data_IF_907972461668
#
_entry.id   IF_907972461668
#
_cell.length_a   1.000
_cell.length_b   1.000
_cell.length_c   1.000
_cell.angle_alpha   90.00
_cell.angle_beta   90.00
_cell.angle_gamma   90.00
#
_symmetry.space_group_name_H-M   'P 1'
#
loop_
_entity.id
_entity.type
_entity.pdbx_description
1 polymer ?
#
# COMPACT_ATOMS: atom_id res chain seq x y z
N UNK A 1 -38.97 -62.27 -14.01
CA UNK A 1 -38.89 -60.64 -12.98
C UNK A 1 -37.96 -60.91 -12.09
N UNK A 2 -36.77 -59.57 -12.01
CA UNK A 2 -36.06 -59.50 -11.21
C UNK A 2 -34.97 -60.94 -10.38
N UNK A 3 -34.07 -60.65 -10.77
CA UNK A 3 -33.20 -62.01 -9.93
C UNK A 3 -32.10 -61.33 -9.06
N UNK A 4 -32.26 -61.07 -7.85
CA UNK A 4 -31.57 -60.82 -6.77
C UNK A 4 -29.82 -61.42 -6.54
N UNK A 5 -28.78 -61.04 -6.29
CA UNK A 5 -27.69 -61.58 -5.29
C UNK A 5 -26.35 -61.95 -5.94
N UNK A 6 -25.22 -61.24 -5.82
CA UNK A 6 -23.67 -62.00 -6.00
C UNK A 6 -23.94 -63.09 -5.03
N UNK A 7 -22.66 -63.94 -5.32
CA UNK A 7 -21.40 -64.09 -4.60
C UNK A 7 -20.07 -64.01 -5.47
N UNK A 8 -18.92 -63.07 -4.71
CA UNK A 8 -18.05 -64.10 -4.49
C UNK A 8 -17.04 -65.77 -5.14
N UNK A 9 -16.15 -65.26 -6.58
CA UNK A 9 -14.79 -65.18 -6.10
C UNK A 9 -13.66 -65.62 -7.06
N UNK A 10 -12.23 -65.20 -7.03
CA UNK A 10 -11.24 -65.94 -7.38
C UNK A 10 -11.15 -65.61 -8.41
N UNK A 11 -9.59 -64.80 -8.78
CA UNK A 11 -8.17 -64.86 -9.37
C UNK A 11 -7.63 -64.35 -9.04
N UNK A 12 -6.37 -64.59 -8.09
CA UNK A 12 -5.47 -64.20 -7.63
C UNK A 12 -4.23 -63.63 -8.54
N UNK A 13 -3.51 -62.38 -8.62
CA UNK A 13 -2.82 -62.41 -9.60
C UNK A 13 -1.79 -61.76 -9.00
N UNK A 14 -0.34 -62.89 -8.67
CA UNK A 14 0.89 -63.48 -8.37
C UNK A 14 1.71 -61.87 -8.08
N UNK A 15 1.77 -61.34 -6.84
CA UNK A 15 2.77 -60.20 -6.55
C UNK A 15 4.62 -60.53 -7.09
N UNK A 16 5.21 -61.15 -8.27
CA UNK A 16 6.53 -61.74 -8.46
C UNK A 16 6.87 -61.36 -9.24
N UNK A 17 6.33 -60.20 -10.66
CA UNK A 17 6.71 -59.81 -11.56
C UNK A 17 6.95 -58.37 -11.91
N UNK A 18 7.39 -57.63 -10.85
CA UNK A 18 7.56 -56.07 -11.23
C UNK A 18 8.30 -55.49 -10.68
N UNK A 19 9.51 -56.22 -11.05
CA UNK A 19 10.96 -56.00 -10.39
C UNK A 19 12.12 -56.25 -11.42
N UNK A 20 11.56 -56.34 -12.92
CA UNK A 20 12.42 -56.66 -13.93
C UNK A 20 12.56 -55.73 -15.30
N UNK A 21 12.10 -54.72 -14.52
CA UNK A 21 12.54 -53.14 -15.81
C UNK A 21 13.34 -52.09 -15.40
N UNK A 22 14.23 -51.68 -16.51
CA UNK A 22 15.38 -50.97 -15.97
C UNK A 22 14.46 -49.26 -15.54
N UNK A 23 13.15 -48.87 -16.25
CA UNK A 23 12.60 -48.02 -15.61
C UNK A 23 11.69 -48.00 -14.56
N UNK A 24 11.63 -49.12 -13.93
CA UNK A 24 11.70 -48.43 -12.49
C UNK A 24 13.01 -48.40 -11.39
N UNK A 25 13.95 -48.97 -11.74
CA UNK A 25 14.87 -48.47 -11.00
C UNK A 25 15.21 -47.05 -10.91
N UNK A 26 15.22 -46.42 -12.58
CA UNK A 26 15.26 -44.46 -12.70
C UNK A 26 13.73 -44.26 -11.82
N UNK A 27 12.88 -44.01 -11.72
CA UNK A 27 12.10 -43.71 -10.62
C UNK A 27 12.20 -43.93 -9.41
N UNK A 28 12.62 -45.41 -9.09
CA UNK A 28 12.97 -45.28 -7.41
C UNK A 28 13.65 -44.32 -7.01
N UNK A 29 15.20 -44.84 -8.32
CA UNK A 29 16.49 -43.88 -7.54
C UNK A 29 16.28 -41.92 -7.81
N UNK A 30 15.00 -41.83 -8.82
CA UNK A 30 14.47 -40.51 -8.58
C UNK A 30 14.42 -39.79 -7.45
N UNK A 31 13.11 -40.84 -6.67
CA UNK A 31 12.33 -40.67 -5.97
C UNK A 31 13.27 -40.44 -4.59
N UNK A 32 14.07 -41.39 -4.30
CA UNK A 32 14.98 -41.45 -3.37
C UNK A 32 16.37 -39.90 -3.06
N UNK A 33 16.51 -39.52 -4.62
CA UNK A 33 17.25 -38.72 -4.52
C UNK A 33 16.66 -37.20 -4.24
N UNK A 34 15.48 -36.96 -4.83
CA UNK A 34 14.31 -36.23 -4.32
C UNK A 34 13.96 -36.18 -2.67
N UNK A 35 13.34 -37.11 -1.95
CA UNK A 35 13.63 -37.25 -0.86
C UNK A 35 15.08 -36.84 -0.12
N UNK A 36 16.21 -37.43 -0.52
CA UNK A 36 17.35 -37.00 0.14
C UNK A 36 17.45 -35.48 -0.21
N UNK A 37 17.75 -34.73 -0.89
CA UNK A 37 17.40 -33.18 -1.37
C UNK A 37 16.53 -32.82 -0.29
N UNK A 38 15.24 -33.34 0.33
CA UNK A 38 14.22 -32.47 0.99
C UNK A 38 14.80 -32.80 2.53
N UNK A 39 15.23 -33.86 2.95
CA UNK A 39 15.88 -34.37 3.88
C UNK A 39 17.15 -32.90 4.19
N UNK A 40 17.79 -32.78 3.10
CA UNK A 40 19.29 -32.36 3.15
C UNK A 40 18.72 -30.36 3.75
N UNK A 41 17.55 -30.21 2.46
CA UNK A 41 17.07 -28.61 2.61
C UNK A 41 16.37 -28.42 3.83
N UNK A 42 15.55 -29.58 4.85
CA UNK A 42 14.90 -29.42 6.23
C UNK A 42 15.80 -29.54 7.14
N UNK A 43 17.11 -30.30 6.76
CA UNK A 43 18.46 -30.15 7.62
C UNK A 43 19.54 -28.64 7.81
N UNK A 44 19.03 -28.04 6.75
CA UNK A 44 19.66 -26.43 7.23
C UNK A 44 18.50 -25.59 7.18
N UNK A 45 18.38 -25.71 8.69
CA UNK A 45 17.69 -24.84 9.01
C UNK A 45 18.69 -22.80 9.21
N UNK A 46 18.53 -22.08 8.96
CA UNK A 46 19.13 -20.80 9.11
C UNK A 46 19.96 -20.66 10.27
N UNK A 47 21.25 -20.85 11.00
CA UNK A 47 21.35 -20.45 12.49
C UNK A 47 21.09 -19.31 12.72
N UNK A 48 19.90 -18.55 13.04
CA UNK A 48 19.61 -17.26 13.78
C UNK A 48 20.35 -17.35 14.68
N UNK A 49 21.44 -17.18 14.87
CA UNK A 49 22.57 -16.49 16.13
C UNK A 49 21.40 -15.73 16.98
N UNK A 50 21.87 -16.45 18.09
CA UNK A 50 21.21 -16.34 19.18
C UNK A 50 21.61 -15.04 19.46
N UNK A 51 21.21 -13.42 19.76
CA UNK A 51 21.37 -12.34 20.44
C UNK A 51 21.34 -12.66 21.83
N UNK A 52 22.77 -12.62 22.56
CA UNK A 52 22.91 -13.24 23.67
C UNK A 52 23.01 -11.38 24.19
N UNK A 53 22.21 -11.89 25.68
CA UNK A 53 22.31 -10.68 26.04
C UNK A 53 23.19 -9.79 26.97
N UNK A 54 23.49 -8.59 26.63
CA UNK A 54 24.64 -7.94 26.78
C UNK A 54 24.57 -8.31 28.66
N UNK A 55 25.80 -8.32 29.20
CA UNK A 55 25.89 -8.28 30.82
C UNK A 55 26.03 -6.75 31.16
N UNK A 56 25.07 -6.91 32.52
CA UNK A 56 24.95 -5.71 33.03
C UNK A 56 26.34 -5.57 34.42
N UNK A 57 26.67 -4.73 34.36
CA UNK A 57 27.80 -4.74 35.70
C UNK A 57 26.64 -4.84 37.13
N UNK A 58 26.98 -4.93 37.81
CA UNK A 58 26.26 -5.40 39.26
C UNK A 58 26.11 -3.91 39.69
N UNK A 59 24.94 -3.40 40.20
CA UNK A 59 24.35 -2.55 40.76
C UNK A 59 24.56 -2.74 42.24
N UNK A 60 25.08 -1.80 42.77
CA UNK A 60 24.91 -1.36 44.53
C UNK A 60 24.19 -0.68 44.70
N UNK A 61 23.19 -1.44 46.10
CA UNK A 61 21.94 -0.94 46.19
C UNK A 61 21.27 -0.06 46.41
N UNK A 62 20.12 0.61 46.27
CA UNK A 62 19.35 1.23 47.52
C UNK A 62 17.75 0.93 47.22
N UNK A 63 17.12 1.20 48.55
CA UNK A 63 16.12 0.66 48.42
C UNK A 63 14.34 1.68 47.71
N UNK A 64 13.09 0.61 47.74
CA UNK A 64 12.11 1.37 47.12
C UNK A 64 11.58 2.29 47.58
N UNK A 65 10.75 3.55 46.93
CA UNK A 65 10.42 4.33 47.39
C UNK A 65 9.94 5.69 46.38
N UNK A 66 8.54 5.80 45.69
CA UNK A 66 8.49 6.86 45.23
C UNK A 66 9.13 7.50 43.83
N UNK A 67 8.21 7.28 42.70
CA UNK A 67 8.80 8.42 41.30
C UNK A 67 8.89 9.75 41.72
N UNK A 68 9.28 10.39 41.74
CA UNK A 68 10.04 11.85 41.71
C UNK A 68 9.32 12.55 40.63
N UNK A 69 8.95 14.04 40.53
CA UNK A 69 8.27 14.62 39.69
C UNK A 69 9.86 15.15 38.70
N UNK A 70 9.96 14.81 37.79
CA UNK A 70 11.18 15.26 36.54
C UNK A 70 10.58 16.87 36.78
N UNK A 71 11.20 17.88 37.08
CA UNK A 71 11.00 19.14 36.78
C UNK A 71 11.60 19.75 35.38
N UNK A 72 11.37 19.97 34.38
CA UNK A 72 11.86 20.96 33.20
C UNK A 72 10.72 21.03 31.86
N UNK A 73 9.76 21.03 31.77
CA UNK A 73 9.09 22.07 30.92
C UNK A 73 8.93 23.18 30.73
N UNK A 74 10.43 23.22 29.82
CA UNK A 74 10.00 24.65 29.11
C UNK A 74 9.89 24.49 27.86
N UNK A 75 8.62 25.40 26.98
CA UNK A 75 8.23 25.35 26.38
C UNK A 75 9.74 25.37 24.69
N UNK A 76 10.39 23.84 24.31
CA UNK A 76 11.01 24.88 23.18
C UNK A 76 10.41 24.57 22.11
N UNK A 77 10.01 25.32 21.26
CA UNK A 77 9.51 24.92 19.71
C UNK A 77 10.42 24.07 19.45
N UNK A 78 9.80 23.12 18.42
CA UNK A 78 10.01 21.78 17.68
C UNK A 78 10.67 22.00 16.70
N UNK A 79 11.63 22.02 16.86
CA UNK A 79 12.52 22.62 15.56
C UNK A 79 12.66 20.91 14.96
N UNK A 80 11.71 20.86 13.32
CA UNK A 80 11.47 19.93 13.02
C UNK A 80 13.03 19.28 12.10
N UNK A 81 13.42 18.23 12.19
CA UNK A 81 14.31 17.73 12.17
C UNK A 81 14.63 17.63 10.61
N UNK A 82 14.95 18.73 10.07
CA UNK A 82 15.29 18.25 8.56
C UNK A 82 14.44 18.34 7.47
N UNK A 83 13.21 18.67 7.86
CA UNK A 83 12.26 18.92 7.11
C UNK A 83 12.29 20.12 5.68
N UNK A 84 12.45 20.46 4.58
CA UNK A 84 12.14 21.84 3.39
C UNK A 84 10.80 21.75 3.73
N UNK A 85 10.77 23.22 4.22
CA UNK A 85 9.44 23.57 4.84
C UNK A 85 8.59 23.43 3.48
N UNK A 86 7.11 23.57 3.28
CA UNK A 86 6.26 23.00 2.39
C UNK A 86 6.87 24.25 1.59
N UNK A 87 6.86 25.58 2.09
CA UNK A 87 7.55 26.60 1.05
C UNK A 87 8.46 26.47 0.86
N UNK A 88 9.66 25.99 0.97
CA UNK A 88 10.67 25.41 0.02
C UNK A 88 10.25 24.74 -1.10
N UNK A 89 9.51 23.59 -0.59
CA UNK A 89 9.20 22.96 -1.94
C UNK A 89 8.13 23.29 -3.15
N UNK A 90 7.09 24.12 -2.62
CA UNK A 90 6.23 25.07 -3.17
C UNK A 90 6.99 26.34 -4.40
N UNK A 91 8.39 26.64 -3.57
CA UNK A 91 9.06 27.25 -4.64
C UNK A 91 10.20 26.91 -5.42
N UNK A 92 10.02 25.32 -5.06
CA UNK A 92 11.62 24.61 -5.91
C UNK A 92 10.96 24.63 -7.47
N UNK A 93 12.42 24.65 -8.06
CA UNK A 93 12.02 24.27 -9.44
C UNK A 93 12.99 23.90 -10.26
N UNK A 94 12.74 23.08 -11.30
CA UNK A 94 13.20 21.74 -11.58
C UNK A 94 14.32 22.35 -12.73
N UNK A 95 14.99 21.41 -13.03
CA UNK A 95 16.14 21.76 -13.71
C UNK A 95 15.52 22.14 -14.76
N UNK A 96 16.10 23.09 -15.85
CA UNK A 96 15.58 23.39 -17.21
C UNK A 96 15.45 22.13 -18.59
N UNK A 97 15.26 21.64 -19.38
CA UNK A 97 15.20 20.43 -20.50
C UNK A 97 14.81 19.26 -20.01
N UNK A 98 14.11 19.29 -18.82
CA UNK A 98 13.91 17.96 -18.14
C UNK A 98 12.31 18.30 -17.49
N UNK A 99 11.44 17.22 -18.02
CA UNK A 99 10.20 16.99 -17.34
C UNK A 99 9.97 16.27 -15.96
N UNK A 100 9.12 16.34 -15.60
CA UNK A 100 8.44 15.77 -14.77
C UNK A 100 6.94 15.08 -15.39
N UNK A 101 6.70 13.35 -14.78
CA UNK A 101 6.03 13.04 -15.89
C UNK A 101 4.88 12.14 -14.73
N UNK A 102 3.78 12.32 -14.89
CA UNK A 102 2.95 11.29 -14.16
C UNK A 102 2.61 10.26 -14.90
N UNK A 103 2.87 8.61 -14.64
CA UNK A 103 2.47 7.73 -15.26
C UNK A 103 1.83 6.86 -14.38
N UNK A 104 0.58 6.91 -14.70
CA UNK A 104 -0.67 6.33 -14.01
C UNK A 104 -0.89 5.05 -15.46
N UNK A 105 -1.00 3.54 -14.89
CA UNK A 105 -1.15 2.82 -15.09
C UNK A 105 -2.87 2.76 -15.18
N UNK A 106 -3.65 2.70 -16.41
CA UNK A 106 -5.17 2.97 -15.79
C UNK A 106 -6.00 1.73 -16.26
N UNK A 107 -6.37 1.74 -14.89
CA UNK A 107 -7.36 -0.13 -15.33
C UNK A 107 -8.79 0.83 -14.45
N UNK A 108 -9.08 1.47 -13.82
CA UNK A 108 -9.99 1.80 -13.01
C UNK A 108 -10.79 2.86 -13.07
N UNK A 109 -11.94 3.66 -13.04
CA UNK A 109 -12.53 4.45 -13.37
C UNK A 109 -12.81 5.29 -11.72
N UNK A 110 -13.93 4.50 -11.21
CA UNK A 110 -13.93 4.82 -9.37
C UNK A 110 -12.99 5.48 -8.68
N UNK A 111 -11.49 5.22 -9.11
CA UNK A 111 -10.41 5.61 -8.31
C UNK A 111 -10.06 6.52 -9.07
N UNK A 112 -9.56 7.00 -10.39
CA UNK A 112 -9.10 8.11 -10.66
C UNK A 112 -9.88 8.98 -11.34
N UNK A 113 -11.36 9.22 -10.28
CA UNK A 113 -12.18 9.93 -10.56
C UNK A 113 -11.88 10.77 -8.87
N UNK A 114 -11.31 10.09 -7.85
CA UNK A 114 -10.84 10.78 -6.77
C UNK A 114 -9.11 11.05 -7.64
N UNK A 115 -8.53 10.36 -7.68
CA UNK A 115 -7.33 10.96 -8.66
C UNK A 115 -6.73 11.86 -9.22
N UNK A 116 -7.74 12.44 -10.36
CA UNK A 116 -7.61 13.44 -11.27
C UNK A 116 -7.33 15.03 -10.76
N UNK A 117 -8.45 14.74 -9.58
CA UNK A 117 -8.01 15.74 -8.50
C UNK A 117 -6.89 16.39 -7.96
N UNK A 118 -6.51 15.65 -7.50
CA UNK A 118 -5.02 15.65 -7.31
C UNK A 118 -3.81 15.60 -8.26
N UNK A 119 -4.10 15.09 -9.34
CA UNK A 119 -3.31 15.02 -10.76
C UNK A 119 -3.49 16.48 -11.27
N UNK A 120 -4.47 16.95 -11.47
CA UNK A 120 -4.67 17.76 -12.30
C UNK A 120 -4.01 19.35 -10.63
N UNK A 121 -4.06 19.43 -9.93
CA UNK A 121 -3.89 20.00 -9.14
C UNK A 121 -2.24 20.05 -9.02
N UNK A 122 -1.79 19.15 -9.45
CA UNK A 122 -0.32 19.32 -9.18
C UNK A 122 0.87 19.16 -10.74
N UNK A 123 -0.45 19.59 -11.59
CA UNK A 123 0.04 19.76 -12.95
C UNK A 123 0.60 21.54 -12.60
N UNK A 124 1.80 22.04 -13.54
CA UNK A 124 2.42 23.38 -13.89
C UNK A 124 1.79 24.18 -13.98
N UNK A 125 0.51 23.95 -14.96
CA UNK A 125 -0.58 25.09 -15.33
C UNK A 125 -1.34 25.31 -14.24
N UNK A 126 -1.25 24.57 -13.32
CA UNK A 126 -1.96 24.86 -12.10
C UNK A 126 -1.32 25.08 -10.53
N UNK A 127 -0.07 25.13 -10.64
CA UNK A 127 0.87 26.03 -10.04
C UNK A 127 1.67 24.51 -9.08
N UNK A 128 1.67 23.14 -9.86
CA UNK A 128 2.26 21.99 -9.56
C UNK A 128 3.53 21.55 -10.22
N UNK A 129 4.50 20.79 -10.58
CA UNK A 129 5.52 20.69 -10.69
C UNK A 129 5.91 19.74 -11.84
N UNK A 130 4.34 18.73 -12.60
CA UNK A 130 4.51 17.89 -12.86
C UNK A 130 3.86 18.69 -14.42
N UNK A 131 5.06 18.37 -15.40
CA UNK A 131 4.45 18.58 -16.85
C UNK A 131 2.75 18.07 -17.60
N UNK A 132 3.34 17.01 -17.37
CA UNK A 132 2.48 15.94 -18.20
C UNK A 132 1.87 14.53 -17.00
N UNK A 133 0.88 14.19 -17.46
CA UNK A 133 0.19 12.70 -17.28
C UNK A 133 0.58 12.08 -18.38
N UNK A 134 0.68 10.81 -18.52
CA UNK A 134 0.62 9.62 -18.91
C UNK A 134 -0.18 8.82 -18.65
N UNK A 135 -1.43 8.53 -19.24
CA UNK A 135 -2.66 6.95 -19.01
C UNK A 135 -2.24 6.13 -19.55
N UNK A 136 -1.53 4.73 -19.50
CA UNK A 136 -1.34 3.94 -19.79
C UNK A 136 -2.50 2.87 -19.90
N UNK A 137 -3.46 2.77 -20.72
CA UNK A 137 -4.47 1.91 -21.13
C UNK A 137 -4.28 0.52 -20.05
N UNK A 138 -5.26 0.54 -19.28
CA UNK A 138 -4.74 -1.33 -18.55
C UNK A 138 -6.53 -2.25 -18.26
N UNK A 139 -7.39 -1.42 -19.46
CA UNK A 139 -8.72 -2.16 -19.10
C UNK A 139 -9.04 -2.23 -20.82
N UNK A 140 -9.99 -2.83 -20.86
CA UNK A 140 -11.03 -3.41 -21.59
C UNK A 140 -12.00 -2.56 -21.56
N UNK A 141 -12.60 -2.08 -20.41
CA UNK A 141 -13.73 -1.80 -20.03
C UNK A 141 -14.40 -0.45 -20.74
N UNK A 142 -15.14 -0.92 -21.54
CA UNK A 142 -15.84 0.85 -22.30
C UNK A 142 -16.39 1.92 -21.66
N UNK A 143 -16.56 1.69 -20.57
CA UNK A 143 -17.12 3.17 -19.74
C UNK A 143 -16.05 3.54 -19.09
N UNK A 144 -15.16 2.82 -18.46
CA UNK A 144 -13.76 3.19 -17.86
C UNK A 144 -13.10 3.81 -19.16
N UNK A 145 -12.72 3.65 -20.30
CA UNK A 145 -12.04 4.12 -21.51
C UNK A 145 -12.95 5.57 -22.18
N UNK A 146 -14.12 5.56 -21.71
CA UNK A 146 -15.11 6.56 -22.47
C UNK A 146 -14.66 8.22 -21.20
N UNK A 147 -14.54 7.49 -20.02
CA UNK A 147 -14.23 8.46 -18.37
C UNK A 147 -13.15 9.12 -18.70
N UNK A 148 -11.61 8.04 -19.44
CA UNK A 148 -10.31 8.55 -19.53
C UNK A 148 -10.12 9.28 -20.72
N UNK A 149 -10.87 9.06 -21.78
CA UNK A 149 -11.18 9.67 -23.23
C UNK A 149 -11.51 11.00 -22.67
N UNK A 150 -13.06 11.18 -22.09
CA UNK A 150 -13.59 12.62 -21.38
C UNK A 150 -12.21 13.33 -20.82
N UNK A 151 -11.20 12.96 -19.67
CA UNK A 151 -10.52 13.22 -19.12
C UNK A 151 -9.12 14.05 -19.80
N UNK A 152 -8.62 13.47 -20.91
CA UNK A 152 -7.50 13.25 -21.72
C UNK A 152 -8.10 14.34 -22.55
N UNK A 153 -9.02 14.33 -23.19
CA UNK A 153 -9.43 15.48 -23.79
C UNK A 153 -9.74 16.78 -23.43
N UNK A 154 -10.49 16.66 -22.12
CA UNK A 154 -10.56 18.24 -21.16
C UNK A 154 -8.98 18.73 -20.71
N UNK A 155 -7.65 18.39 -20.56
CA UNK A 155 -6.78 18.44 -19.57
C UNK A 155 -5.71 18.45 -20.21
N UNK A 156 -5.21 20.28 -20.61
CA UNK A 156 -3.82 20.10 -21.33
C UNK A 156 -2.62 19.32 -20.43
N UNK A 157 -2.43 18.97 -21.13
CA UNK A 157 -0.91 18.11 -20.56
C UNK A 157 -1.12 16.73 -20.32
N UNK A 158 -2.15 16.10 -20.59
CA UNK A 158 -3.00 14.48 -20.49
C UNK A 158 -2.62 13.69 -21.57
N UNK A 159 -2.35 12.62 -21.75
CA UNK A 159 -1.83 11.96 -22.79
C UNK A 159 -2.37 10.47 -22.47
N UNK A 160 -3.40 10.17 -23.29
CA UNK A 160 -3.77 8.29 -23.41
C UNK A 160 -2.34 7.86 -23.91
N UNK A 161 -2.26 6.33 -23.30
CA UNK A 161 -0.97 5.71 -24.17
C UNK A 161 -1.81 4.55 -23.91
N UNK A 162 -1.49 3.80 -25.61
CA UNK A 162 -1.96 2.18 -25.66
C UNK A 162 -0.81 1.54 -25.94
N UNK A 163 -0.80 0.47 -25.14
CA UNK A 163 0.87 0.01 -25.97
C UNK A 163 1.20 -0.89 -27.48
N UNK A 164 1.88 -0.70 -28.02
CA UNK A 164 1.99 -0.95 -29.48
C UNK A 164 3.01 -1.93 -29.67
N UNK A 165 3.74 -2.00 -28.49
CA UNK A 165 4.52 -3.88 -29.15
C UNK A 165 3.63 -4.46 -29.18
N UNK A 166 3.56 -5.57 -29.88
CA UNK A 166 2.99 -7.30 -29.89
C UNK A 166 4.59 -8.27 -29.06
N UNK A 167 3.45 -8.99 -28.32
CA UNK A 167 4.19 -10.19 -27.81
C UNK A 167 4.84 -9.66 -26.21
N UNK A 168 4.56 -8.39 -25.75
CA UNK A 168 4.94 -7.61 -24.21
C UNK A 168 3.89 -7.90 -23.77
N UNK A 169 4.09 -8.52 -21.92
CA UNK A 169 2.80 -8.82 -21.69
C UNK A 169 2.37 -8.51 -19.85
N UNK A 170 1.44 -8.05 -19.42
CA UNK A 170 1.59 -7.94 -18.13
C UNK A 170 1.86 -6.47 -17.77
N UNK A 171 2.12 -5.92 -16.86
CA UNK A 171 2.79 -4.90 -15.75
C UNK A 171 4.02 -4.26 -16.34
N UNK A 172 4.85 -4.98 -17.17
CA UNK A 172 6.03 -4.86 -17.59
C UNK A 172 5.99 -3.85 -18.96
N UNK A 173 4.86 -4.56 -19.86
CA UNK A 173 4.33 -3.88 -20.99
C UNK A 173 4.19 -2.27 -21.05
N UNK A 174 3.95 -1.65 -19.72
CA UNK A 174 2.89 -0.69 -19.67
C UNK A 174 4.47 0.36 -19.49
N UNK A 175 5.68 0.25 -19.50
CA UNK A 175 6.53 1.21 -19.21
C UNK A 175 7.58 1.56 -20.73
N UNK A 176 6.87 0.86 -21.58
CA UNK A 176 7.56 1.26 -22.76
C UNK A 176 6.86 2.52 -23.98
N UNK A 177 6.49 3.45 -22.73
CA UNK A 177 6.18 4.77 -22.86
C UNK A 177 7.12 5.49 -22.08
N UNK A 178 8.02 5.16 -21.53
CA UNK A 178 9.22 5.73 -20.68
C UNK A 178 10.24 6.42 -22.17
N UNK A 179 10.84 7.13 -22.00
CA UNK A 179 11.66 8.25 -22.42
C UNK A 179 12.98 8.83 -21.88
N UNK A 180 14.04 8.82 -22.08
CA UNK A 180 15.36 9.37 -21.93
C UNK A 180 15.24 10.35 -21.44
N UNK A 181 15.82 11.57 -20.63
CA UNK A 181 16.13 12.57 -20.11
C UNK A 181 14.95 13.11 -19.12
N UNK A 182 14.06 12.49 -18.22
CA UNK A 182 12.81 12.78 -18.11
C UNK A 182 12.92 11.93 -16.36
N UNK A 183 12.04 12.59 -15.47
CA UNK A 183 11.52 11.72 -14.05
C UNK A 183 9.94 11.23 -14.75
N UNK A 184 9.88 10.16 -13.86
CA UNK A 184 8.50 9.32 -14.24
C UNK A 184 8.38 9.32 -12.81
N UNK A 185 7.25 9.77 -12.38
CA UNK A 185 6.03 9.34 -10.92
C UNK A 185 5.56 8.55 -11.14
N UNK A 186 5.65 7.27 -11.17
CA UNK A 186 4.67 5.52 -11.46
C UNK A 186 3.62 6.13 -10.25
N UNK A 187 2.24 6.54 -10.68
CA UNK A 187 1.48 6.44 -9.52
C UNK A 187 0.50 5.44 -10.29
N UNK A 188 0.14 4.53 -9.42
CA UNK A 188 -1.22 3.59 -9.69
C UNK A 188 -2.36 4.21 -9.02
N UNK A 189 -3.76 3.69 -10.23
CA UNK A 189 -4.51 3.96 -10.65
C UNK A 189 -5.57 4.48 -9.09
N UNK A 190 -5.42 3.62 -8.34
CA UNK A 190 -5.73 3.89 -7.37
C UNK A 190 -5.21 4.27 -5.85
N UNK A 191 -4.23 4.82 -5.86
CA UNK A 191 -3.94 5.97 -5.61
C UNK A 191 -5.11 7.21 -4.88
N UNK A 192 -5.62 7.18 -3.86
CA UNK A 192 -6.82 8.19 -3.10
C UNK A 192 -6.19 9.48 -2.67
N UNK A 193 -4.84 9.56 -1.97
CA UNK A 193 -4.55 11.10 -1.33
C UNK A 193 -3.05 11.04 -1.64
N UNK A 194 -2.52 12.34 -1.99
CA UNK A 194 -1.37 12.40 -1.43
C UNK A 194 -1.22 13.71 -1.06
N UNK A 195 -0.24 14.27 -0.24
CA UNK A 195 0.41 15.79 -0.26
C UNK A 195 0.66 16.51 -1.41
N UNK A 196 -0.02 17.86 -1.52
CA UNK A 196 0.54 18.79 -2.59
C UNK A 196 1.93 18.52 -2.97
N UNK A 197 2.40 18.77 -2.24
CA UNK A 197 4.29 18.68 -2.17
C UNK A 197 4.58 17.39 -2.35
N UNK A 198 4.38 16.07 -2.32
CA UNK A 198 4.63 15.32 -2.55
C UNK A 198 5.60 14.37 -4.53
N UNK A 199 5.05 14.77 -5.13
CA UNK A 199 5.59 14.77 -6.26
C UNK A 199 6.91 15.70 -6.37
N UNK A 200 6.96 17.06 -5.99
CA UNK A 200 7.72 17.91 -5.80
C UNK A 200 9.33 17.67 -4.96
N UNK A 201 8.89 16.78 -3.76
CA UNK A 201 9.86 16.08 -2.56
C UNK A 201 10.37 14.92 -3.40
N UNK A 202 9.74 13.94 -4.37
CA UNK A 202 10.34 12.90 -4.70
C UNK A 202 11.33 13.57 -5.59
N UNK A 203 10.84 14.32 -6.74
CA UNK A 203 11.65 14.61 -7.77
C UNK A 203 13.04 15.38 -7.03
N UNK A 204 12.47 16.05 -6.21
CA UNK A 204 14.07 17.10 -5.72
C UNK A 204 14.82 15.98 -4.95
N UNK A 205 14.72 15.07 -4.40
CA UNK A 205 15.15 14.13 -3.48
C UNK A 205 16.26 13.35 -5.15
N UNK A 206 15.28 12.44 -6.23
CA UNK A 206 15.93 12.35 -6.74
C UNK A 206 17.44 13.12 -7.35
N UNK A 207 16.17 14.84 -7.73
CA UNK A 207 17.85 15.20 -8.37
C UNK A 207 19.31 15.52 -7.65
N UNK A 208 18.75 16.00 -6.28
CA UNK A 208 19.99 16.47 -5.43
C UNK A 208 20.48 14.94 -4.72
N UNK A 209 20.24 13.80 -5.04
CA UNK A 209 20.63 12.59 -5.23
C UNK A 209 20.91 11.24 -6.32
N UNK A 210 21.61 11.79 -7.36
CA UNK A 210 21.50 11.12 -8.71
C UNK A 210 22.18 9.18 -8.33
N UNK A 211 22.37 9.33 -7.29
CA UNK A 211 22.93 8.20 -6.79
C UNK A 211 21.53 6.90 -6.43
N UNK A 212 20.93 7.58 -5.63
CA UNK A 212 19.68 6.49 -5.36
C UNK A 212 18.92 6.05 -7.06
N UNK A 213 18.44 4.30 -6.88
CA UNK A 213 18.07 4.15 -8.37
C UNK A 213 16.52 4.62 -8.08
N UNK A 214 15.89 4.66 -7.30
CA UNK A 214 14.61 5.37 -7.26
C UNK A 214 13.88 5.63 -5.98
N UNK A 215 13.12 6.85 -5.93
CA UNK A 215 12.65 7.36 -4.72
C UNK A 215 11.23 7.23 -4.54
N UNK A 216 10.61 6.38 -3.38
CA UNK A 216 9.23 6.25 -3.02
C UNK A 216 8.50 7.09 -2.14
N UNK A 217 6.81 7.48 -2.62
CA UNK A 217 6.08 8.45 -1.79
C UNK A 217 6.05 7.26 -0.02
N UNK A 218 5.88 7.87 1.15
CA UNK A 218 5.51 7.56 2.23
C UNK A 218 3.84 7.20 2.22
N UNK A 219 3.72 5.73 1.53
CA UNK A 219 2.25 5.47 1.02
C UNK A 219 1.89 4.74 2.37
N UNK A 220 0.88 4.84 3.01
CA UNK A 220 -0.50 4.67 3.49
C UNK A 220 -0.79 3.68 2.75
N UNK A 221 -1.05 2.09 3.85
CA UNK A 221 -1.51 0.91 3.05
C UNK A 221 -0.78 0.21 1.95
N UNK A 222 0.88 0.55 2.32
CA UNK A 222 2.01 -0.35 1.59
C UNK A 222 2.10 -0.91 2.62
N UNK A 223 2.71 -2.62 2.07
CA UNK A 223 2.71 -3.71 3.31
C UNK A 223 3.93 -3.47 4.23
N UNK A 224 4.87 -3.50 3.36
CA UNK A 224 6.26 -2.88 4.53
C UNK A 224 6.11 -1.76 5.46
N UNK A 225 5.38 -0.66 4.47
CA UNK A 225 5.78 0.72 5.22
C UNK A 225 4.40 0.97 6.49
N UNK A 226 3.27 -0.25 6.33
CA UNK A 226 2.16 -0.04 7.13
C UNK A 226 2.99 -0.51 8.69
N UNK A 227 3.96 -1.73 8.39
CA UNK A 227 4.55 -2.05 9.60
C UNK A 227 5.87 -0.53 10.41
N UNK A 228 6.05 0.01 9.11
CA UNK A 228 6.80 1.28 10.14
C UNK A 228 5.88 2.19 10.56
N UNK A 229 5.06 2.38 10.21
CA UNK A 229 3.75 3.51 10.49
C UNK A 229 2.80 2.86 11.83
N UNK A 230 2.68 1.70 12.15
CA UNK A 230 2.56 0.81 13.18
C UNK A 230 3.42 0.71 14.32
N UNK A 231 5.13 0.83 14.09
CA UNK A 231 5.71 1.48 14.96
C UNK A 231 6.09 2.40 15.32
N UNK A 232 5.57 3.21 14.42
CA UNK A 232 5.47 4.87 15.04
C UNK A 232 4.33 5.58 15.67
N UNK A 233 3.29 4.55 16.15
CA UNK A 233 1.79 4.58 16.86
C UNK A 233 0.83 5.58 15.88
N UNK A 234 0.43 5.17 14.49
CA UNK A 234 0.00 6.31 14.42
C UNK A 234 -1.69 5.03 13.49
N UNK A 235 -1.69 3.93 14.36
CA UNK A 235 -2.97 2.91 14.03
C UNK A 235 -3.70 3.39 15.16
N UNK A 236 -5.33 3.65 14.93
CA UNK A 236 -6.21 3.60 15.98
C UNK A 236 -7.02 2.77 15.98
N UNK A 237 -7.64 2.57 17.25
CA UNK A 237 -8.52 1.08 17.55
C UNK A 237 -10.09 1.04 16.34
N UNK A 238 -9.73 0.47 15.29
CA UNK A 238 -11.46 0.76 14.57
C UNK A 238 -11.49 -0.82 14.29
N UNK A 239 -12.97 -1.05 14.09
CA UNK A 239 -13.82 -2.24 14.39
C UNK A 239 -14.54 -2.00 13.08
N UNK A 240 -15.26 -3.35 12.37
CA UNK A 240 -16.42 -3.00 11.34
C UNK A 240 -17.52 -2.76 11.92
N UNK A 241 -18.32 -2.68 11.54
CA UNK A 241 -19.64 -1.90 11.45
C UNK A 241 -20.65 -3.57 11.32
N UNK A 242 -21.01 -3.81 12.18
CA UNK A 242 -21.86 -5.82 11.97
C UNK A 242 -23.02 -5.47 11.97
N UNK A 243 -23.95 -4.41 12.11
CA UNK A 243 -24.84 -4.41 11.68
C UNK A 243 -25.60 -3.20 10.85
N UNK A 244 -26.53 -3.23 10.33
CA UNK A 244 -27.01 -2.07 9.39
C UNK A 244 -27.04 -0.84 10.48
N UNK A 245 -27.11 0.50 9.81
CA UNK A 245 -27.49 1.38 11.03
C UNK A 245 -28.82 2.04 10.57
N UNK A 246 -29.59 2.23 11.55
CA UNK A 246 -30.80 2.58 10.77
C UNK A 246 -30.62 4.09 9.72
N UNK A 247 -31.40 4.18 8.86
CA UNK A 247 -31.75 5.15 7.47
C UNK A 247 -31.12 6.44 7.78
N UNK A 248 -31.94 7.07 9.05
CA UNK A 248 -31.08 8.46 9.40
C UNK A 248 -29.59 8.81 9.69
N UNK A 249 -28.98 7.29 10.17
CA UNK A 249 -27.82 7.40 10.81
C UNK A 249 -26.95 7.01 9.59
N UNK A 250 -27.53 5.97 8.67
CA UNK A 250 -26.68 5.62 6.99
C UNK A 250 -26.95 6.98 5.95
N UNK A 251 -26.79 7.76 6.26
CA UNK A 251 -26.93 8.73 5.04
C UNK A 251 -25.86 10.15 5.74
N UNK A 252 -25.15 9.62 6.25
CA UNK A 252 -23.67 10.57 6.67
C UNK A 252 -22.89 10.05 5.54
N UNK A 253 -22.90 11.24 4.47
CA UNK A 253 -22.04 11.20 3.56
C UNK A 253 -20.85 12.19 3.43
N UNK A 254 -20.07 12.11 5.10
CA UNK A 254 -18.57 12.99 5.11
C UNK A 254 -17.46 11.70 4.93
N UNK A 255 -16.42 11.77 4.76
CA UNK A 255 -15.28 11.75 4.96
C UNK A 255 -14.68 11.85 6.91
N UNK A 256 -15.33 12.90 7.75
CA UNK A 256 -14.51 13.14 9.00
C UNK A 256 -14.78 12.02 9.83
N UNK A 257 -13.92 11.47 10.58
CA UNK A 257 -13.77 10.54 11.31
C UNK A 257 -14.63 10.70 12.66
N UNK A 258 -14.84 12.22 12.92
CA UNK A 258 -15.64 12.90 14.27
C UNK A 258 -16.77 12.42 14.03
N UNK A 259 -17.51 12.16 13.07
CA UNK A 259 -18.87 11.60 12.69
C UNK A 259 -19.11 10.31 12.89
N UNK A 260 -18.36 9.67 13.09
CA UNK A 260 -18.24 8.04 13.48
C UNK A 260 -18.90 7.70 15.01
N UNK A 261 -20.11 7.31 15.07
CA UNK A 261 -20.35 6.56 16.26
C UNK A 261 -19.31 5.66 16.96
N UNK A 262 -19.03 5.40 18.26
CA UNK A 262 -18.36 4.53 19.02
C UNK A 262 -18.85 3.04 18.45
N UNK A 263 -17.67 2.30 18.35
CA UNK A 263 -18.36 1.06 18.04
C UNK A 263 -18.79 0.68 19.20
N UNK A 264 -19.91 -0.56 18.81
CA UNK A 264 -21.48 -0.91 19.55
C UNK A 264 -21.28 -2.67 19.20
N UNK A 265 -20.47 -3.46 18.77
CA UNK A 265 -20.98 -4.70 18.05
C UNK A 265 -20.73 -6.01 19.12
N UNK A 266 -20.50 -6.67 18.73
CA UNK A 266 -20.23 -8.26 19.86
C UNK A 266 -19.59 -8.15 20.55
N UNK A 267 -19.41 -9.24 21.54
CA UNK A 267 -18.20 -9.05 22.85
C UNK A 267 -16.86 -8.80 22.01
N UNK A 268 -16.11 -8.29 22.24
CA UNK A 268 -14.90 -7.63 21.78
C UNK A 268 -14.23 -9.52 21.68
N UNK A 269 -14.44 -10.20 22.44
CA UNK A 269 -13.14 -12.02 22.31
C UNK A 269 -13.92 -12.36 21.35
N UNK A 270 -15.21 -12.03 20.64
CA UNK A 270 -15.30 -12.54 19.55
C UNK A 270 -14.47 -11.93 18.04
N UNK A 271 -14.57 -10.80 18.21
CA UNK A 271 -13.92 -10.18 16.83
C UNK A 271 -12.28 -10.58 17.47
N UNK A 272 -11.58 -10.76 18.48
CA UNK A 272 -10.20 -10.88 18.90
C UNK A 272 -10.16 -12.45 17.97
N UNK A 273 -11.25 -13.38 18.25
CA UNK A 273 -10.91 -14.79 18.02
C UNK A 273 -10.88 -14.74 16.39
N UNK A 274 -9.53 -15.45 15.65
CA UNK A 274 -8.95 -15.42 14.59
C UNK A 274 -9.63 -16.72 13.92
N UNK A 275 -10.10 -17.73 15.08
CA UNK A 275 -11.07 -19.09 14.80
C UNK A 275 -12.33 -18.50 13.91
N UNK A 276 -12.60 -17.42 14.45
CA UNK A 276 -14.54 -16.95 14.06
C UNK A 276 -13.99 -15.96 12.92
N UNK A 277 -13.16 -14.65 13.17
CA UNK A 277 -12.82 -13.18 12.59
C UNK A 277 -11.62 -13.53 12.03
N UNK A 278 -11.36 -13.42 10.33
CA UNK A 278 -9.84 -13.74 10.03
C UNK A 278 -9.86 -13.19 8.88
N UNK A 279 -8.48 -12.96 8.02
CA UNK A 279 -8.64 -12.47 6.47
C UNK A 279 -9.01 -12.96 5.40
N UNK A 280 -10.03 -14.23 5.97
CA UNK A 280 -10.76 -15.29 4.94
C UNK A 280 -12.81 -14.56 5.41
N UNK A 281 -12.90 -13.80 6.43
CA UNK A 281 -13.90 -13.83 6.95
C UNK A 281 -15.00 -12.13 5.95
N UNK A 282 -15.49 -12.34 5.43
CA UNK A 282 -16.20 -11.98 4.49
C UNK A 282 -16.93 -10.14 5.24
N UNK A 283 -16.72 -9.29 4.37
CA UNK A 283 -17.60 -8.25 5.04
C UNK A 283 -18.82 -8.39 5.29
N UNK A 284 -19.36 -7.43 6.64
CA UNK A 284 -20.63 -7.48 6.90
C UNK A 284 -22.03 -7.00 6.33
N UNK A 285 -21.16 -5.79 5.17
CA UNK A 285 -22.46 -5.54 4.38
C UNK A 285 -21.73 -4.73 3.59
N UNK A 286 -22.59 -4.74 2.64
CA UNK A 286 -22.07 -3.34 1.49
C UNK A 286 -22.05 -1.96 1.84
N UNK A 287 -21.16 -1.22 2.37
CA UNK A 287 -21.26 0.33 2.38
C UNK A 287 -20.77 0.01 4.12
N UNK A 288 -20.58 -1.13 4.56
CA UNK A 288 -19.98 -0.74 6.21
C UNK A 288 -19.22 -0.12 6.40
N UNK A 289 -19.47 0.81 7.66
CA UNK A 289 -17.85 1.52 8.16
C UNK A 289 -17.11 0.18 9.31
N UNK A 290 -16.06 1.32 9.52
CA UNK A 290 -15.21 1.11 10.56
C UNK A 290 -15.66 1.97 11.39
N UNK A 291 -15.82 1.85 13.02
CA UNK A 291 -16.23 2.83 13.89
C UNK A 291 -15.04 2.75 14.73
N UNK A 292 -14.99 3.79 15.70
CA UNK A 292 -13.32 4.00 16.55
C UNK A 292 -14.25 2.80 17.83
N UNK A 293 -12.78 2.10 18.70
CA UNK A 293 -13.45 1.78 19.51
C UNK A 293 -12.34 2.39 20.57
N UNK A 294 -13.43 2.52 21.51
CA UNK A 294 -12.28 3.03 23.23
C UNK A 294 -11.28 2.13 23.30
N UNK A 295 -10.14 3.02 23.26
CA UNK A 295 -8.73 2.49 24.03
C UNK A 295 -8.43 1.57 24.98
N UNK A 296 -9.38 2.05 26.30
CA UNK A 296 -9.89 1.85 27.69
C UNK A 296 -9.91 0.10 27.72
N UNK A 297 -10.74 -0.25 26.26
CA UNK A 297 -11.44 -1.67 26.03
C UNK A 297 -10.75 -2.59 25.43
N UNK A 298 -9.08 -1.95 24.62
CA UNK A 298 -8.87 -2.97 23.89
C UNK A 298 -7.15 -2.04 23.25
N UNK A 299 -6.29 -3.18 23.41
CA UNK A 299 -5.18 -2.87 23.05
C UNK A 299 -4.79 -2.81 21.87
N UNK A 300 -4.14 -2.33 21.17
CA UNK A 300 -3.65 -1.92 19.56
C UNK A 300 -3.33 -3.23 19.24
N UNK A 301 -2.51 -3.78 20.15
CA UNK A 301 -1.37 -5.59 19.71
C UNK A 301 -2.67 -6.61 19.56
N UNK A 302 -3.70 -6.21 19.94
CA UNK A 302 -5.25 -7.18 19.69
C UNK A 302 -6.34 -6.81 18.40
N UNK A 303 -5.83 -5.51 17.93
CA UNK A 303 -6.45 -5.30 16.69
C UNK A 303 -5.68 -5.65 15.47
N UNK A 304 -6.35 -6.04 14.13
CA UNK A 304 -5.79 -6.58 13.02
C UNK A 304 -4.28 -5.31 12.56
N UNK A 305 -4.20 -4.14 12.97
CA UNK A 305 -3.16 -3.55 12.95
C UNK A 305 -2.10 -4.55 13.01
N UNK A 306 -2.10 -4.76 14.76
CA UNK A 306 -1.37 -5.69 15.57
C UNK A 306 -0.22 -6.79 14.59
N UNK A 307 -0.69 -7.49 13.78
CA UNK A 307 -0.61 -8.61 12.72
C UNK A 307 0.59 -7.92 11.38
N UNK A 308 0.56 -6.87 11.55
CA UNK A 308 1.72 -6.22 10.61
C UNK A 308 2.75 -6.45 10.58
N UNK A 309 3.46 -7.12 9.53
CA UNK A 309 4.90 -7.56 9.11
C UNK A 309 5.89 -6.44 8.34
N UNK A 310 7.22 -6.66 8.51
CA UNK A 310 7.87 -6.08 7.31
C UNK A 310 8.48 -7.11 6.59
N UNK A 311 7.12 -7.14 5.57
CA UNK A 311 6.90 -8.29 4.75
C UNK A 311 6.01 -7.77 3.42
N UNK A 312 6.68 -7.43 2.45
CA UNK A 312 5.78 -7.04 0.93
C UNK A 312 4.64 -8.35 0.60
N UNK A 313 4.89 -9.42 1.32
CA UNK A 313 3.52 -10.21 1.21
C UNK A 313 3.04 -11.03 2.15
N UNK A 314 3.43 -10.11 3.27
CA UNK A 314 2.65 -10.52 4.49
C UNK A 314 1.36 -10.16 5.09
N UNK A 315 0.76 -9.94 6.05
CA UNK A 315 -0.32 -9.75 6.56
C UNK A 315 -1.21 -8.39 5.95
N UNK A 316 0.15 -7.61 5.90
CA UNK A 316 -0.37 -5.60 5.51
C UNK A 316 -0.63 -6.00 3.99
N UNK A 317 -0.05 -6.88 3.27
CA UNK A 317 -0.43 -7.49 1.82
C UNK A 317 -1.99 -7.69 1.78
N UNK A 318 -2.12 -9.00 2.30
CA UNK A 318 -2.88 -10.09 2.13
C UNK A 318 -4.53 -9.69 3.04
N UNK A 319 -4.41 -9.21 4.28
CA UNK A 319 -5.66 -9.08 5.20
C UNK A 319 -6.37 -7.39 4.92
N UNK A 320 -7.42 -7.47 4.53
CA UNK A 320 -8.18 -6.46 3.75
C UNK A 320 -8.56 -5.55 5.21
N UNK A 321 -8.51 -6.20 6.41
CA UNK A 321 -9.21 -5.49 7.24
C UNK A 321 -8.05 -4.96 8.23
N UNK A 322 -6.72 -5.20 7.69
CA UNK A 322 -5.59 -4.35 8.35
C UNK A 322 -5.22 -2.65 7.23
N UNK A 323 -5.42 -2.94 6.53
CA UNK A 323 -6.01 -2.49 5.22
C UNK A 323 -7.04 -1.33 5.75
N UNK A 324 -8.67 -1.70 6.13
CA UNK A 324 -9.56 -0.88 6.41
C UNK A 324 -9.45 0.03 7.40
N UNK A 325 -8.44 -0.71 8.70
CA UNK A 325 -7.87 0.18 10.36
C UNK A 325 -7.23 0.87 9.64
N UNK A 326 -5.98 0.80 9.01
CA UNK A 326 -5.11 1.80 8.13
C UNK A 326 -5.62 2.80 7.74
N UNK A 327 -6.44 2.50 6.74
CA UNK A 327 -7.16 3.77 6.37
C UNK A 327 -8.12 4.69 6.84
N UNK A 328 -8.75 4.18 8.45
CA UNK A 328 -9.69 4.64 9.00
C UNK A 328 -8.95 5.60 10.43
N UNK A 329 -8.06 5.03 10.38
CA UNK A 329 -6.72 5.87 11.35
C UNK A 329 -6.05 7.02 10.64
N UNK A 330 -5.78 6.60 9.15
CA UNK A 330 -5.06 8.13 8.81
C UNK A 330 -6.35 9.25 8.31
N UNK A 331 -7.84 8.90 7.89
CA UNK A 331 -8.73 9.67 7.76
C UNK A 331 -9.13 10.83 9.01
N UNK A 332 -9.15 9.69 9.96
CA UNK A 332 -8.54 10.62 11.95
C UNK A 332 -7.73 11.41 11.70
N UNK A 333 -5.99 11.07 11.42
CA UNK A 333 -5.27 11.85 11.72
C UNK A 333 -5.51 13.21 10.11
N UNK A 334 -6.45 12.54 9.50
CA UNK A 334 -6.51 13.33 8.45
C UNK A 334 -7.43 15.02 9.12
N UNK A 335 -8.19 14.41 9.49
CA UNK A 335 -9.09 15.33 10.32
C UNK A 335 -8.38 16.02 10.77
N UNK A 336 -7.71 15.88 12.22
CA UNK A 336 -7.07 16.59 13.40
C UNK A 336 -5.78 16.92 13.17
N UNK A 337 -5.83 17.16 11.84
CA UNK A 337 -4.42 17.79 11.10
C UNK A 337 -3.07 17.60 12.07
N UNK A 338 -2.97 16.25 12.02
CA UNK A 338 -2.30 15.36 12.33
C UNK A 338 -1.12 13.85 11.48
N UNK A 339 -1.44 14.95 9.79
CA UNK A 339 -0.59 13.76 9.00
C UNK A 339 0.90 13.44 9.38
N UNK A 340 1.46 14.71 10.36
CA UNK A 340 2.74 14.32 10.60
C UNK A 340 3.00 13.60 11.36
N UNK A 341 2.20 12.69 11.99
CA UNK A 341 2.99 11.85 12.35
C UNK A 341 3.08 10.42 11.98
N UNK A 342 2.87 10.01 10.50
CA UNK A 342 3.59 9.12 9.69
C UNK A 342 4.66 9.82 9.20
N UNK A 343 5.28 11.14 9.33
CA UNK A 343 6.37 11.80 9.04
C UNK A 343 7.65 10.96 9.36
N UNK A 344 8.56 11.00 8.39
CA UNK A 344 10.16 10.80 9.14
C UNK A 344 10.83 11.33 7.90
N UNK A 345 12.42 11.32 8.03
CA UNK A 345 13.08 11.77 6.72
C UNK A 345 12.94 10.74 5.70
N UNK A 346 13.82 9.86 5.81
CA UNK A 346 14.48 8.51 4.60
C UNK A 346 14.31 7.51 5.65
N UNK A 347 13.60 6.66 4.60
CA UNK A 347 14.28 4.91 4.71
C UNK A 347 14.45 4.37 3.48
N UNK A 348 15.74 3.63 3.82
CA UNK A 348 16.52 2.95 2.80
C UNK A 348 16.11 1.34 3.19
N UNK A 349 15.25 1.06 1.40
CA UNK A 349 14.75 -0.08 1.26
C UNK A 349 16.02 -1.13 1.29
N UNK A 350 17.21 -0.51 1.13
CA UNK A 350 18.22 -1.15 0.18
C UNK A 350 17.95 -1.87 -0.71
N UNK A 351 17.92 -3.80 -0.56
CA UNK A 351 17.77 -4.26 -2.36
C UNK A 351 16.31 -4.97 -1.74
N UNK A 352 15.43 -4.94 -1.08
CA UNK A 352 14.42 -5.57 -0.19
C UNK A 352 12.87 -4.63 -1.62
N UNK A 353 12.00 -6.10 -1.69
CA UNK A 353 10.88 -5.75 -2.49
C UNK A 353 10.30 -4.57 -1.68
N UNK A 354 9.55 -3.59 -2.77
CA UNK A 354 8.91 -2.58 -2.35
C UNK A 354 7.73 -2.31 -3.93
N UNK A 355 6.33 -2.55 -2.96
CA UNK A 355 5.54 -2.07 -4.21
C UNK A 355 5.20 -0.65 -5.27
N UNK A 356 5.63 -0.61 -6.40
CA UNK A 356 5.74 0.45 -6.85
C UNK A 356 4.36 1.83 -7.10
N UNK A 357 3.65 1.56 -5.93
CA UNK A 357 1.98 2.14 -6.26
C UNK A 357 2.51 3.95 -6.55
N UNK A 358 3.76 4.28 -5.16
CA UNK A 358 4.29 5.95 -5.84
C UNK A 358 5.40 5.72 -5.52
N UNK A 359 5.72 5.62 -7.05
CA UNK A 359 7.26 6.21 -6.77
C UNK A 359 7.98 6.71 -8.28
N UNK A 360 9.18 7.46 -7.98
CA UNK A 360 10.06 7.99 -9.26
C UNK A 360 11.13 7.72 -9.47
N UNK A 361 11.29 7.35 -10.56
CA UNK A 361 11.95 6.48 -11.83
C UNK A 361 12.68 7.59 -12.78
N UNK A 362 13.98 7.40 -12.97
CA UNK A 362 14.73 8.37 -14.03
C UNK A 362 14.53 7.22 -15.41
N UNK A 363 13.54 7.91 -16.47
CA UNK A 363 13.47 7.46 -17.80
C UNK A 363 14.71 7.27 -18.65
N UNK A 364 15.79 7.42 -18.01
CA UNK A 364 16.90 6.38 -18.31
C UNK A 364 17.51 5.23 -17.97
N UNK A 365 16.90 5.08 -16.77
CA UNK A 365 17.03 3.87 -16.01
C UNK A 365 16.26 2.70 -16.51
N UNK A 366 14.91 3.23 -16.80
CA UNK A 366 14.00 2.01 -17.11
C UNK A 366 13.95 1.98 -19.00
N UNK A 367 14.83 2.95 -19.23
CA UNK A 367 15.54 2.63 -21.15
C UNK A 367 16.48 1.42 -20.97
N UNK A 368 16.90 2.17 -20.21
CA UNK A 368 18.17 0.87 -20.36
C UNK A 368 18.22 -0.70 -19.87
N UNK A 369 17.12 -0.62 -18.79
CA UNK A 369 16.50 -2.07 -18.63
C UNK A 369 15.46 -2.37 -19.48
N UNK A 370 14.94 -1.88 -19.95
CA UNK A 370 13.39 -2.42 -21.02
C UNK A 370 13.85 -3.13 -22.23
N UNK A 371 13.18 -4.04 -22.45
CA UNK A 371 12.10 -4.55 -21.83
C UNK A 371 12.58 -5.43 -20.92
N UNK A 372 12.07 -5.76 -19.44
CA UNK A 372 12.23 -6.13 -18.56
C UNK A 372 12.82 -7.52 -18.69
N UNK A 373 13.65 -8.27 -17.58
CA UNK A 373 13.72 -9.87 -18.37
C UNK A 373 12.64 -10.48 -17.35
N UNK A 374 11.91 -10.51 -16.12
CA UNK A 374 10.98 -10.96 -15.87
C UNK A 374 9.78 -10.19 -15.50
N UNK A 375 8.47 -11.19 -15.40
CA UNK A 375 7.36 -10.36 -15.44
C UNK A 375 6.71 -9.65 -14.52
N UNK A 376 7.63 -8.86 -13.24
CA UNK A 376 7.41 -8.57 -11.99
C UNK A 376 8.20 -7.37 -11.90
N UNK A 377 7.48 -6.23 -12.78
CA UNK A 377 7.87 -4.46 -12.46
C UNK A 377 8.44 -4.37 -11.56
N UNK A 378 8.02 -4.45 -10.03
CA UNK A 378 8.23 -4.24 -8.92
C UNK A 378 9.67 -4.86 -8.41
N UNK A 379 9.33 -6.43 -8.20
CA UNK A 379 10.68 -7.25 -8.01
C UNK A 379 11.94 -6.77 -8.86
N UNK A 380 11.57 -6.62 -10.27
CA UNK A 380 13.21 -5.81 -11.17
C UNK A 380 13.29 -4.78 -10.99
N UNK A 381 12.41 -3.73 -10.83
CA UNK A 381 13.11 -2.20 -10.62
C UNK A 381 13.66 -1.61 -9.00
N UNK A 382 12.66 -2.67 -8.31
CA UNK A 382 12.87 -2.33 -6.97
C UNK A 382 14.03 -3.15 -6.12
N UNK A 383 14.72 -4.49 -6.38
CA UNK A 383 15.67 -5.12 -6.20
C UNK A 383 16.53 -5.83 -7.12
N UNK A 384 16.09 -6.19 -8.35
CA UNK A 384 17.05 -6.96 -9.18
C UNK A 384 17.95 -5.91 -10.06
N UNK A 385 17.61 -5.05 -10.44
CA UNK A 385 18.36 -3.67 -11.13
C UNK A 385 19.17 -2.93 -10.41
N UNK A 386 18.29 -2.48 -9.13
CA UNK A 386 19.11 -1.44 -8.30
C UNK A 386 20.01 -2.09 -7.60
N UNK A 387 20.61 -3.57 -7.12
CA UNK A 387 21.55 -4.60 -6.82
C UNK A 387 22.53 -4.57 -8.04
N UNK A 388 22.16 -4.64 -9.09
CA UNK A 388 22.80 -5.40 -10.19
C UNK A 388 23.65 -3.53 -10.34
N UNK A 389 23.44 -2.46 -10.17
CA UNK A 389 23.48 -1.03 -10.26
C UNK A 389 24.38 -0.99 -8.96
N UNK A 390 24.20 -1.24 -7.92
CA UNK A 390 24.58 -0.80 -6.32
C UNK A 390 23.80 0.74 -6.25
N UNK A 391 22.99 0.40 -6.83
CA UNK A 391 21.90 1.58 -6.51
C UNK A 391 21.08 1.45 -5.75
N UNK A 392 20.47 2.13 -3.90
CA UNK A 392 18.84 1.37 -3.91
C UNK A 392 17.94 2.64 -4.19
N UNK A 393 16.90 1.77 -4.01
CA UNK A 393 15.49 2.38 -3.84
C UNK A 393 15.39 2.73 -2.38
N UNK A 394 15.03 4.57 -2.04
CA UNK A 394 14.61 4.88 -1.22
C UNK A 394 13.46 5.21 -1.18
N UNK A 395 12.80 5.83 0.25
CA UNK A 395 11.75 6.65 0.53
C UNK A 395 11.73 7.81 0.73
N UNK A 396 10.96 8.43 0.16
CA UNK A 396 11.22 9.78 0.78
C UNK A 396 9.98 10.34 2.32
N UNK A 397 10.25 10.16 3.48
CA UNK A 397 9.27 10.36 4.46
C UNK A 397 8.30 11.38 4.71
N UNK A 398 9.28 12.42 4.15
CA UNK A 398 8.37 13.81 4.77
C UNK A 398 7.41 14.12 3.58
N UNK A 399 6.63 13.24 3.11
CA UNK A 399 5.54 13.47 1.86
C UNK A 399 5.07 12.41 2.47
N UNK A 400 3.18 12.15 2.54
CA UNK A 400 2.75 11.21 2.61
C UNK A 400 1.47 11.13 1.42
N UNK A 401 1.20 9.69 1.18
CA UNK A 401 0.22 9.61 -0.02
C UNK A 401 -0.69 8.34 0.27
N UNK A 402 -1.79 7.96 -0.27
CA UNK A 402 -2.59 6.15 0.55
C UNK A 402 -2.79 5.62 -0.80
N UNK A 403 -2.41 4.23 -0.92
CA UNK A 403 -2.83 3.61 -2.13
C UNK A 403 -3.85 3.04 -1.52
N UNK A 404 -4.91 2.40 -2.04
CA UNK A 404 -6.62 1.83 -1.73
C UNK A 404 -6.29 0.80 -1.57
N UNK A 405 -6.11 0.30 -2.30
CA UNK A 405 -5.98 -1.40 -2.27
C UNK A 405 -5.19 -2.33 -3.57
N UNK A 406 -4.29 -3.71 -2.80
CA UNK A 406 -3.47 -4.45 -3.57
C UNK A 406 -4.89 -5.48 -3.91
N UNK A 407 -4.73 -6.29 -4.74
CA UNK A 407 -5.44 -6.74 -5.69
C UNK A 407 -6.60 -8.09 -4.57
N UNK A 408 -5.83 -8.55 -4.04
CA UNK A 408 -6.05 -9.37 -2.59
C UNK A 408 -6.78 -8.90 -1.78
N UNK A 409 -6.82 -7.67 -0.93
CA UNK A 409 -7.54 -6.68 -0.35
C UNK A 409 -8.66 -6.20 -1.15
N UNK A 410 -8.97 -6.12 -2.22
CA UNK A 410 -10.21 -6.08 -3.30
C UNK A 410 -11.50 -6.33 -2.55
N UNK A 411 -11.48 -7.92 -2.82
CA UNK A 411 -12.44 -8.63 -2.74
C UNK A 411 -12.84 -9.80 -1.77
N UNK A 412 -11.77 -9.83 -0.68
CA UNK A 412 -12.18 -10.75 -0.05
C UNK A 412 -11.84 -12.17 -0.50
N UNK A 413 -12.09 -13.13 0.56
CA UNK A 413 -11.77 -14.74 0.12
C UNK A 413 -12.58 -15.75 -1.13
N UNK A 414 -13.45 -15.25 -1.40
CA UNK A 414 -14.75 -15.94 -2.65
C UNK A 414 -15.05 -14.97 -3.97
N UNK A 415 -14.27 -15.57 -4.53
CA UNK A 415 -13.91 -14.84 -5.98
C UNK A 415 -15.29 -15.31 -7.05
N UNK A 416 -16.05 -16.43 -6.34
CA UNK A 416 -16.79 -17.23 -7.62
C UNK A 416 -17.93 -16.64 -7.16
N UNK A 417 -18.57 -17.14 -5.66
CA UNK A 417 -19.70 -16.56 -5.14
C UNK A 417 -20.37 -15.17 -4.86
N UNK A 418 -19.12 -14.13 -4.28
CA UNK A 418 -19.69 -13.45 -3.83
C UNK A 418 -18.68 -11.84 -4.09
N UNK A 419 -18.69 -11.46 -5.76
CA UNK A 419 -18.06 -10.56 -6.09
C UNK A 419 -18.16 -9.02 -5.00
N UNK A 420 -17.08 -8.49 -4.42
CA UNK A 420 -16.98 -7.68 -3.95
C UNK A 420 -17.09 -7.49 -1.94
N UNK A 421 -16.26 -8.72 -1.31
CA UNK A 421 -15.60 -8.78 -0.36
C UNK A 421 -14.47 -8.05 0.19
N UNK A 422 -14.18 -7.68 1.36
CA UNK A 422 -13.20 -6.86 1.55
C UNK A 422 -13.38 -5.16 1.52
N UNK A 423 -12.07 -4.32 1.18
CA UNK A 423 -12.24 -2.83 1.06
C UNK A 423 -13.05 -2.35 0.31
N UNK A 424 -13.43 -2.95 -0.91
CA UNK A 424 -14.71 -2.41 -1.83
C UNK A 424 -15.88 -2.59 -1.14
N UNK A 425 -16.64 -3.43 -0.29
CA UNK A 425 -17.35 -2.98 0.67
C UNK A 425 -17.34 -2.52 1.86
N UNK A 426 -16.51 -1.55 1.93
CA UNK A 426 -16.25 -0.24 3.33
C UNK A 426 -17.11 0.84 1.82
N UNK A 427 -17.31 1.98 3.59
CA UNK A 427 -17.62 3.21 2.63
C UNK A 427 -16.42 4.08 2.58
N UNK A 428 -15.03 3.27 2.29
CA UNK A 428 -13.78 4.22 2.70
C UNK A 428 -13.89 4.71 1.21
N UNK A 429 -13.99 4.45 0.14
CA UNK A 429 -13.72 4.94 -1.15
C UNK A 429 -14.94 6.19 -1.49
N UNK A 430 -15.91 5.98 -0.77
CA UNK A 430 -17.03 7.32 -0.53
C UNK A 430 -16.40 8.40 0.18
N UNK A 431 -15.93 7.94 1.28
CA UNK A 431 -14.73 9.06 2.20
C UNK A 431 -13.90 9.88 1.23
N UNK A 432 -13.10 9.02 0.84
CA UNK A 432 -11.59 9.50 -0.14
C UNK A 432 -11.99 10.54 -1.05
N UNK A 433 -13.54 9.91 -1.74
CA UNK A 433 -14.04 11.20 -2.81
C UNK A 433 -15.07 12.28 -1.87
N UNK A 434 -15.28 12.00 -0.80
CA UNK A 434 -16.04 13.26 -0.26
C UNK A 434 -14.60 14.25 0.17
N UNK A 435 -13.93 13.89 0.44
CA UNK A 435 -12.41 14.48 0.75
C UNK A 435 -12.20 15.27 -0.27
N UNK A 436 -12.12 14.26 -1.20
CA UNK A 436 -11.13 15.19 -2.28
C UNK A 436 -12.10 16.05 -3.09
N UNK A 437 -13.37 16.21 -3.46
CA UNK A 437 -14.66 16.86 -3.43
C UNK A 437 -14.48 18.39 -2.70
N UNK A 438 -14.50 18.19 -1.17
CA UNK A 438 -14.47 19.38 -0.48
C UNK A 438 -13.54 19.80 -0.40
N UNK A 439 -11.69 19.10 -0.37
CA UNK A 439 -10.55 19.81 -0.47
C UNK A 439 -9.53 19.89 -1.38
N UNK A 440 -9.75 19.28 -2.26
CA UNK A 440 -9.10 19.03 -3.26
C UNK A 440 -9.06 19.20 -4.83
N UNK A 441 -9.98 18.67 -5.09
CA UNK A 441 -10.78 19.37 -6.55
C UNK A 441 -11.18 20.89 -6.88
N UNK A 442 -11.30 21.92 -5.82
CA UNK A 442 -11.52 23.36 -6.30
C UNK A 442 -10.48 24.07 -7.32
N UNK A 443 -9.43 23.48 -8.00
CA UNK A 443 -8.17 23.97 -8.51
C UNK A 443 -8.38 24.15 -9.98
N UNK A 444 -7.49 25.58 -10.40
CA UNK A 444 -7.49 26.17 -9.53
C UNK A 444 -8.61 27.29 -10.09
N UNK A 445 -9.87 27.47 -9.54
CA UNK A 445 -10.63 28.64 -9.59
C UNK A 445 -10.32 29.80 -9.59
N UNK A 446 -10.14 30.32 -10.53
CA UNK A 446 -10.14 32.10 -11.06
C UNK A 446 -10.72 32.60 -10.14
N UNK A 447 -9.99 33.18 -8.65
CA UNK A 447 -10.70 34.74 -8.24
C UNK A 447 -10.95 34.56 -6.72
N UNK A 448 -10.84 33.02 -5.95
CA UNK A 448 -10.42 33.15 -4.59
C UNK A 448 -9.10 33.70 -3.89
N UNK A 449 -9.39 35.00 -3.64
CA UNK A 449 -8.66 36.42 -2.87
C UNK A 449 -7.85 34.90 -1.65
N UNK A 450 -6.40 35.62 -2.19
CA UNK A 450 -5.84 35.67 -1.11
C UNK A 450 -6.32 36.22 0.45
N UNK A 451 -7.17 35.17 1.32
CA UNK A 451 -8.15 35.40 2.26
C UNK A 451 -8.81 33.98 2.77
N UNK A 452 -7.89 32.96 2.74
CA UNK A 452 -8.18 32.06 4.30
C UNK A 452 -6.67 31.49 4.92
N UNK A 453 -6.40 32.51 5.99
CA UNK A 453 -5.62 31.93 6.80
C UNK A 453 -6.65 31.04 7.85
N UNK A 454 -6.49 29.64 7.45
CA UNK A 454 -6.92 29.49 8.68
C UNK A 454 -6.33 29.48 10.12
N UNK A 455 -6.93 30.57 10.53
CA UNK A 455 -6.89 30.33 12.04
C UNK A 455 -7.24 29.97 12.75
N UNK A 456 -6.75 28.56 13.37
CA UNK A 456 -7.02 28.01 14.16
C UNK A 456 -5.73 27.74 15.31
N UNK A 457 -4.93 28.55 15.20
CA UNK A 457 -4.40 29.02 17.09
C UNK A 457 -5.72 29.46 17.91
N UNK A 458 -6.41 28.72 18.72
CA UNK A 458 -6.39 29.52 19.96
C UNK A 458 -6.13 28.47 21.03
N UNK A 459 -5.47 29.43 22.02
CA UNK A 459 -4.79 29.32 23.20
C UNK A 459 -4.73 28.17 23.91
#
# INVERSE_FOLDING_TARGET
MQFLSNPLARHAVSLKSLTSQPVTRFVLAGTLFLSLLLLFWSSQSPQHGSFGRPHLPPSHGRPPGSPALFPGSQHGSASHIGEPSSTDLRNWKKPAGMKIIGLVFYGRRQFVEVLDCYLQRNLVRNGGVMDEVFFVVNTDNHADLEYLDKIVNATEGYKKHVQEKEGLKGWTAQWEVVERGNIYIKIDDDVVYFEDDAIASIAKRMIENPHYFAVSANSVNNPALSWLHYGLGVYEPYLPETSRPPPEQSQQNGWRASQLPEWTGPPLEEFLDESIWNDTTPSPFPGHRWLPVNTTKIDITETPAGRLTYDSHGPGWRDWRIAAQTHYSFLQHLEEDAVWRYKFNLWDYQYYRVSVNFIGFWGDDIVDAFPFPIQDDEEYLTMRRPKELGRHVVLDGTVVSVHFAFSVQRRGPDEEHTPGGGLYHTDLLKRYKAYAEEMVCPFPQSGRAKGMKGSFWKS
#
